data_IF_230225750765
#
_entry.id   IF_230225750765
#
_cell.length_a   1.000
_cell.length_b   1.000
_cell.length_c   1.000
_cell.angle_alpha   90.00
_cell.angle_beta   90.00
_cell.angle_gamma   90.00
#
_symmetry.space_group_name_H-M   'P 1'
#
loop_
_entity.id
_entity.type
_entity.pdbx_description
1 polymer ?
#
# COMPACT_ATOMS: atom_id res chain seq x y z
N UNK A 1 -7.54 28.08 69.27
CA UNK A 1 -8.75 27.35 68.79
C UNK A 1 -8.74 28.40 67.69
N UNK A 2 -9.60 28.14 66.38
CA UNK A 2 -9.03 26.74 65.69
C UNK A 2 -8.17 26.35 64.75
N UNK A 3 -8.38 26.25 63.55
CA UNK A 3 -8.99 26.02 62.45
C UNK A 3 -8.12 24.84 61.33
N UNK A 4 -8.48 23.53 61.01
CA UNK A 4 -7.47 23.31 59.77
C UNK A 4 -8.58 23.10 58.81
N UNK A 5 -7.77 23.41 57.20
CA UNK A 5 -8.29 22.58 55.84
C UNK A 5 -6.93 22.84 54.96
N UNK A 6 -6.99 21.26 54.56
CA UNK A 6 -6.03 21.12 53.19
C UNK A 6 -6.78 21.34 52.36
N UNK A 7 -6.36 21.64 50.85
CA UNK A 7 -6.90 21.00 49.69
C UNK A 7 -5.70 20.88 48.45
N UNK A 8 -5.82 19.92 48.00
CA UNK A 8 -5.49 19.12 46.58
C UNK A 8 -4.17 19.81 46.59
N UNK A 9 -3.19 18.92 47.07
CA UNK A 9 -1.87 18.54 45.96
C UNK A 9 -2.02 17.37 45.46
N UNK A 10 -2.46 17.94 43.54
CA UNK A 10 -2.89 16.96 42.79
C UNK A 10 -1.68 15.95 42.15
N UNK A 11 -1.62 14.88 43.15
CA UNK A 11 -0.63 13.96 42.36
C UNK A 11 -1.09 13.16 41.40
N UNK A 12 -0.73 13.78 40.54
CA UNK A 12 -1.05 13.13 39.19
C UNK A 12 -0.21 11.95 38.90
N UNK A 13 -0.28 10.99 39.88
CA UNK A 13 0.35 9.51 39.37
C UNK A 13 0.17 9.21 38.58
N UNK A 14 1.65 8.97 37.92
CA UNK A 14 1.56 8.12 36.56
C UNK A 14 1.26 6.33 37.08
N UNK A 15 0.01 6.05 36.81
CA UNK A 15 0.28 4.66 36.36
C UNK A 15 0.90 3.74 35.85
N UNK A 16 2.00 4.21 36.09
CA UNK A 16 3.48 3.29 35.60
C UNK A 16 2.52 1.83 36.11
N UNK A 17 1.97 1.41 34.92
CA UNK A 17 1.67 -0.07 35.27
C UNK A 17 2.72 -1.13 35.22
N UNK A 18 2.96 -1.89 36.32
CA UNK A 18 4.28 -2.57 36.85
C UNK A 18 4.79 -2.91 35.55
N UNK A 19 6.36 -3.02 35.43
CA UNK A 19 6.54 -3.19 33.98
C UNK A 19 6.47 -4.95 33.77
N UNK A 20 6.14 -4.71 32.69
CA UNK A 20 5.46 -6.41 32.45
C UNK A 20 7.01 -7.17 32.13
N UNK A 21 7.18 -8.04 32.43
CA UNK A 21 8.47 -9.05 32.50
C UNK A 21 8.40 -9.38 30.56
N UNK A 22 7.84 -8.31 29.83
CA UNK A 22 8.10 -8.72 27.93
C UNK A 22 9.65 -9.60 28.25
N UNK A 23 10.32 -10.28 28.48
CA UNK A 23 11.91 -10.45 27.85
C UNK A 23 11.75 -9.61 26.56
N UNK A 24 12.93 -9.10 27.09
CA UNK A 24 13.51 -7.80 24.99
C UNK A 24 13.86 -8.27 24.40
N UNK A 25 14.12 -9.86 23.80
CA UNK A 25 13.88 -10.53 22.54
C UNK A 25 12.62 -10.55 22.08
N UNK A 26 11.53 -10.09 22.71
CA UNK A 26 10.23 -9.81 22.36
C UNK A 26 10.25 -8.35 21.52
N UNK A 27 10.20 -7.44 22.31
CA UNK A 27 10.72 -5.90 22.23
C UNK A 27 11.64 -5.34 20.98
N UNK A 28 12.42 -6.12 20.76
CA UNK A 28 13.31 -5.91 19.60
C UNK A 28 12.65 -6.31 18.19
N UNK A 29 12.05 -7.63 18.24
CA UNK A 29 11.48 -8.03 17.16
C UNK A 29 9.83 -7.37 16.68
N UNK A 30 9.15 -6.80 17.43
CA UNK A 30 8.23 -5.95 17.49
C UNK A 30 8.46 -4.46 17.00
N UNK A 31 9.76 -3.94 17.12
CA UNK A 31 10.17 -3.13 16.59
C UNK A 31 10.72 -3.05 15.30
N UNK A 32 11.17 -4.41 14.91
CA UNK A 32 11.96 -4.54 13.69
C UNK A 32 10.81 -4.88 12.64
N UNK A 33 9.80 -5.63 13.39
CA UNK A 33 8.49 -5.88 12.15
C UNK A 33 8.02 -4.33 11.31
N UNK A 34 8.05 -3.36 12.50
CA UNK A 34 7.70 -1.97 12.09
C UNK A 34 8.32 -1.42 11.23
N UNK A 35 9.66 -1.50 11.51
CA UNK A 35 10.60 -0.70 9.95
C UNK A 35 10.64 -1.60 8.83
N UNK A 36 10.57 -2.95 8.80
CA UNK A 36 10.33 -3.71 7.38
C UNK A 36 8.76 -3.37 6.87
N UNK A 37 7.77 -3.06 7.62
CA UNK A 37 6.49 -2.97 7.30
C UNK A 37 6.33 -1.37 6.43
N UNK A 38 7.23 -0.49 7.72
CA UNK A 38 7.52 1.16 7.02
C UNK A 38 8.05 0.86 5.63
N UNK A 39 9.41 -0.10 5.35
CA UNK A 39 10.16 -0.05 4.25
C UNK A 39 9.09 -0.34 2.98
N UNK A 40 8.47 -1.68 2.85
CA UNK A 40 7.77 -2.25 2.30
C UNK A 40 6.61 -1.00 1.54
N UNK A 41 6.03 -0.22 2.63
CA UNK A 41 4.98 0.55 2.38
C UNK A 41 5.70 2.20 1.46
N UNK A 42 6.83 2.16 2.05
CA UNK A 42 7.17 3.52 0.79
C UNK A 42 7.82 2.72 -0.61
N UNK A 43 8.44 1.70 -0.70
CA UNK A 43 8.39 0.92 -1.90
C UNK A 43 7.14 0.91 -2.52
N UNK A 44 5.95 0.41 -2.05
CA UNK A 44 4.82 0.49 -2.52
C UNK A 44 4.74 2.36 -3.40
N UNK A 45 4.53 3.20 -2.50
CA UNK A 45 4.84 4.47 -2.92
C UNK A 45 5.45 4.80 -3.87
N UNK A 46 6.41 4.36 -3.84
CA UNK A 46 7.44 4.72 -5.07
C UNK A 46 6.89 3.96 -6.35
N UNK A 47 6.60 2.61 -6.49
CA UNK A 47 6.46 1.90 -7.47
C UNK A 47 5.08 2.08 -7.93
N UNK A 48 3.51 2.55 -6.91
CA UNK A 48 2.80 3.42 -7.87
C UNK A 48 2.61 4.68 -8.27
N UNK A 49 3.77 5.83 -7.59
CA UNK A 49 4.08 6.91 -8.43
C UNK A 49 4.44 6.94 -9.52
N UNK A 50 5.47 5.75 -10.01
CA UNK A 50 6.02 5.24 -10.62
C UNK A 50 5.12 4.85 -12.12
N UNK A 51 4.36 3.78 -11.69
CA UNK A 51 3.15 3.22 -12.68
C UNK A 51 2.16 4.23 -13.25
N UNK A 52 1.80 5.22 -12.03
CA UNK A 52 0.64 5.74 -12.60
C UNK A 52 1.37 7.15 -13.30
N UNK A 53 2.55 7.60 -13.26
CA UNK A 53 3.44 8.72 -13.91
C UNK A 53 3.47 8.40 -15.43
N UNK A 54 3.95 7.22 -15.82
CA UNK A 54 4.68 6.70 -16.97
C UNK A 54 3.11 6.22 -17.94
N UNK A 55 1.85 5.51 -16.94
CA UNK A 55 0.90 5.68 -17.54
C UNK A 55 -0.40 7.06 -17.96
N UNK A 56 -0.43 7.97 -17.32
CA UNK A 56 -0.72 9.04 -17.36
C UNK A 56 -0.10 9.98 -18.67
N UNK A 57 1.42 9.73 -18.69
CA UNK A 57 1.87 10.44 -20.10
C UNK A 57 1.89 9.41 -21.42
N UNK A 58 1.51 7.99 -21.26
CA UNK A 58 1.15 7.67 -22.02
C UNK A 58 -0.14 7.64 -23.13
N UNK A 59 -0.97 7.69 -21.75
CA UNK A 59 -2.46 8.35 -21.82
C UNK A 59 -2.54 9.54 -22.53
N UNK A 60 -2.00 10.65 -21.88
CA UNK A 60 -1.94 12.19 -22.59
C UNK A 60 -1.34 12.32 -23.85
N UNK A 61 -0.42 11.55 -24.06
CA UNK A 61 0.08 11.45 -25.16
C UNK A 61 -0.35 11.10 -26.42
N UNK A 62 -1.34 9.77 -26.54
CA UNK A 62 -2.69 9.14 -27.11
C UNK A 62 -3.60 10.07 -26.99
N UNK A 63 -4.02 10.91 -25.93
CA UNK A 63 -5.29 12.18 -26.06
C UNK A 63 -4.69 12.95 -26.91
N UNK A 64 -4.07 13.77 -27.27
CA UNK A 64 -3.08 14.73 -27.67
C UNK A 64 -2.77 14.43 -29.40
N UNK A 65 -2.83 13.67 -29.43
CA UNK A 65 -2.09 12.87 -30.77
C UNK A 65 -3.05 12.04 -31.76
N UNK A 66 -4.26 11.59 -30.83
CA UNK A 66 -5.50 10.89 -31.62
C UNK A 66 -6.21 12.13 -32.41
N UNK A 67 -6.22 12.22 -33.96
CA UNK A 67 -6.84 12.63 -34.87
C UNK A 67 -8.22 12.35 -34.81
N UNK A 68 -9.34 12.53 -34.83
CA UNK A 68 -10.74 12.05 -34.87
C UNK A 68 -10.94 10.82 -36.40
N UNK A 69 -12.09 10.38 -36.65
CA UNK A 69 -12.61 9.37 -37.50
C UNK A 69 -12.77 10.49 -38.91
N UNK A 70 -12.57 11.84 -39.08
CA UNK A 70 -12.73 11.99 -40.19
C UNK A 70 -11.22 12.22 -41.24
N UNK A 71 -10.12 11.74 -40.09
CA UNK A 71 -8.28 11.99 -40.79
C UNK A 71 -8.38 11.18 -41.38
N UNK A 72 -7.73 10.81 -42.64
CA UNK A 72 -6.76 9.67 -43.04
C UNK A 72 -5.66 9.52 -42.58
N UNK A 73 -5.15 10.78 -42.00
CA UNK A 73 -3.60 10.58 -40.97
C UNK A 73 -3.64 10.16 -39.59
N UNK A 74 -4.14 9.49 -39.43
CA UNK A 74 -4.17 8.71 -38.13
C UNK A 74 -3.53 7.87 -37.41
N UNK A 75 -2.35 8.87 -36.45
CA UNK A 75 -1.12 7.51 -36.34
C UNK A 75 -1.55 6.24 -35.71
N UNK A 76 -2.78 6.41 -34.79
CA UNK A 76 -3.36 5.27 -33.98
C UNK A 76 -4.47 4.84 -34.88
N UNK A 77 -4.22 3.13 -34.58
CA UNK A 77 -5.40 2.11 -35.45
C UNK A 77 -6.88 2.52 -34.62
N UNK A 78 -7.84 2.24 -35.46
CA UNK A 78 -9.13 2.67 -35.07
C UNK A 78 -9.32 1.61 -34.00
N UNK A 79 -9.53 0.66 -34.14
CA UNK A 79 -10.12 -0.54 -32.92
C UNK A 79 -8.84 -0.64 -32.40
N UNK A 80 -8.79 -0.51 -31.16
CA UNK A 80 -7.71 0.08 -30.50
C UNK A 80 -8.25 -0.15 -28.65
N UNK A 81 -7.70 -0.81 -27.88
CA UNK A 81 -8.24 -1.30 -26.71
C UNK A 81 -7.25 -0.35 -25.54
N UNK A 82 -7.77 0.42 -25.33
CA UNK A 82 -7.52 1.67 -23.79
C UNK A 82 -7.41 0.80 -22.56
N UNK A 83 -8.36 -0.15 -22.69
CA UNK A 83 -8.99 -0.63 -21.24
C UNK A 83 -8.07 -1.28 -20.32
N UNK A 84 -6.93 -1.69 -20.75
CA UNK A 84 -5.21 -2.02 -20.18
C UNK A 84 -5.26 -1.09 -19.24
N UNK A 85 -4.54 0.30 -19.82
CA UNK A 85 -3.81 1.35 -19.43
C UNK A 85 -4.81 2.28 -18.82
N UNK A 86 -6.11 2.43 -18.58
CA UNK A 86 -7.09 2.95 -18.22
C UNK A 86 -7.42 2.32 -16.85
N UNK A 87 -7.42 0.91 -16.87
CA UNK A 87 -7.31 -0.04 -15.76
C UNK A 87 -6.05 0.04 -14.69
N UNK A 88 -4.59 0.11 -15.82
CA UNK A 88 -3.50 0.27 -14.99
C UNK A 88 -3.29 1.58 -14.09
N UNK A 89 -3.87 2.77 -14.45
CA UNK A 89 -4.02 4.38 -14.04
C UNK A 89 -4.89 3.96 -12.85
N UNK A 90 -6.18 3.72 -13.23
CA UNK A 90 -6.91 3.72 -12.18
C UNK A 90 -6.52 2.48 -10.81
N UNK A 91 -6.85 1.69 -11.03
CA UNK A 91 -6.16 0.70 -9.95
C UNK A 91 -4.35 1.32 -9.23
N UNK A 92 -3.59 2.04 -10.09
CA UNK A 92 -1.99 2.88 -9.76
C UNK A 92 -2.54 3.97 -8.51
N UNK A 93 -3.69 4.64 -9.17
CA UNK A 93 -3.68 5.60 -7.71
C UNK A 93 -4.50 4.99 -6.79
N UNK A 94 -5.46 4.29 -7.13
CA UNK A 94 -6.09 3.54 -5.95
C UNK A 94 -5.12 2.77 -4.88
N UNK A 95 -4.10 2.01 -5.12
CA UNK A 95 -2.74 1.58 -4.46
C UNK A 95 -1.73 2.82 -4.23
N UNK A 96 -1.78 4.15 -4.71
CA UNK A 96 -1.15 5.29 -4.01
C UNK A 96 -2.02 6.03 -3.22
N UNK A 97 -2.67 6.14 -3.31
CA UNK A 97 -3.81 6.68 -1.88
C UNK A 97 -4.08 5.97 -0.70
N UNK A 98 -4.21 4.77 -1.05
CA UNK A 98 -4.08 3.73 0.03
C UNK A 98 -2.63 3.60 0.59
N UNK A 99 -2.07 3.74 0.00
CA UNK A 99 -0.34 3.51 0.44
C UNK A 99 -0.23 5.24 1.29
N UNK A 100 -0.28 6.54 0.57
CA UNK A 100 -0.45 7.46 1.28
C UNK A 100 -1.57 7.44 2.73
N UNK A 101 -2.30 6.82 2.47
CA UNK A 101 -3.26 6.59 4.34
C UNK A 101 -2.65 5.57 5.02
N UNK A 102 -2.07 4.56 4.64
CA UNK A 102 -1.51 3.52 5.60
C UNK A 102 -0.16 4.19 6.23
N UNK A 103 0.61 5.31 5.53
CA UNK A 103 1.61 6.06 6.00
C UNK A 103 1.22 6.84 7.37
N UNK A 104 0.22 8.01 6.81
CA UNK A 104 -0.61 8.69 7.35
C UNK A 104 -0.94 8.42 8.98
N UNK A 105 -2.12 7.20 8.54
CA UNK A 105 -2.03 6.24 9.48
C UNK A 105 -1.18 5.81 11.08
N UNK A 106 0.13 5.61 10.12
CA UNK A 106 1.28 5.14 11.18
C UNK A 106 1.93 6.43 11.46
N UNK A 107 2.09 7.66 10.80
CA UNK A 107 2.54 8.75 11.63
C UNK A 107 2.04 9.52 12.41
N UNK A 108 0.35 9.57 12.54
CA UNK A 108 -0.42 10.79 13.39
C UNK A 108 -0.79 9.71 14.54
N UNK A 109 -0.35 10.71 15.82
CA UNK A 109 -0.44 9.75 17.11
C UNK A 109 -2.34 9.74 17.09
N UNK A 110 -2.69 10.78 17.06
CA UNK A 110 -4.34 10.66 17.24
C UNK A 110 -4.77 9.37 16.59
N UNK A 111 -4.33 8.54 15.30
CA UNK A 111 -4.83 7.61 14.97
C UNK A 111 -4.01 6.27 15.39
N UNK A 112 -2.82 6.34 15.42
CA UNK A 112 -2.33 4.85 16.32
C UNK A 112 -2.27 5.02 17.34
N UNK A 113 -2.71 5.79 18.50
CA UNK A 113 -3.26 5.34 19.75
C UNK A 113 -4.39 4.86 19.77
N UNK A 114 -5.48 5.01 18.59
CA UNK A 114 -6.61 4.56 18.49
C UNK A 114 -6.26 3.03 18.01
N UNK A 115 -5.84 1.45 18.86
CA UNK A 115 -5.07 0.73 18.38
C UNK A 115 -6.28 0.02 17.66
N UNK A 116 -7.51 0.05 17.78
CA UNK A 116 -8.40 -0.82 17.17
C UNK A 116 -8.55 -0.08 15.71
N UNK A 117 -8.55 1.27 15.70
CA UNK A 117 -8.64 1.85 14.23
C UNK A 117 -7.66 1.77 13.49
N UNK A 118 -6.55 1.62 14.38
CA UNK A 118 -4.86 2.09 13.57
C UNK A 118 -4.54 0.40 13.20
N UNK A 119 -4.91 -0.66 13.77
CA UNK A 119 -4.66 -2.11 13.43
C UNK A 119 -6.02 -2.71 11.70
N UNK A 120 -7.04 -1.89 12.20
CA UNK A 120 -8.01 -2.58 11.40
C UNK A 120 -7.18 -1.77 9.88
N UNK A 121 -7.34 -0.29 10.07
CA UNK A 121 -6.75 0.40 8.70
C UNK A 121 -5.41 -0.07 7.97
N UNK A 122 -4.15 -0.51 9.22
CA UNK A 122 -3.10 -0.92 8.53
C UNK A 122 -3.40 -2.46 7.77
N UNK A 123 -4.87 -3.36 7.94
CA UNK A 123 -5.08 -4.32 7.17
C UNK A 123 -5.55 -4.08 5.82
N UNK A 124 -6.60 -3.38 5.82
CA UNK A 124 -7.85 -2.91 4.78
C UNK A 124 -7.48 -2.18 3.66
N UNK A 125 -6.21 -1.11 3.90
CA UNK A 125 -5.62 -0.36 3.11
C UNK A 125 -4.82 -1.36 2.12
N UNK A 126 -3.72 -2.19 2.61
CA UNK A 126 -3.00 -3.23 1.80
C UNK A 126 -3.76 -4.19 0.91
N UNK A 127 -5.12 -4.61 1.95
CA UNK A 127 -5.95 -5.81 0.97
C UNK A 127 -6.38 -5.08 0.07
N UNK A 128 -7.16 -3.60 -0.06
CA UNK A 128 -7.18 -2.78 -0.84
C UNK A 128 -6.50 -2.84 -2.27
N UNK A 129 -5.37 -2.41 -1.93
CA UNK A 129 -4.06 -2.47 -2.84
C UNK A 129 -3.95 -3.79 -3.67
N UNK A 130 -4.22 -4.95 -2.77
CA UNK A 130 -4.03 -5.90 -3.16
C UNK A 130 -4.75 -6.72 -4.18
N UNK A 131 -6.18 -6.58 -3.96
CA UNK A 131 -7.22 -6.51 -4.68
C UNK A 131 -7.02 -5.30 -6.29
N UNK A 132 -6.80 -4.26 -6.26
CA UNK A 132 -6.11 -3.50 -6.95
C UNK A 132 -5.19 -3.71 -8.08
N UNK A 133 -4.39 -4.39 -7.54
CA UNK A 133 -3.24 -5.14 -7.84
C UNK A 133 -3.33 -6.02 -8.68
N UNK A 134 -4.18 -6.91 -8.50
CA UNK A 134 -5.23 -8.24 -8.80
C UNK A 134 -6.03 -7.87 -9.85
N UNK A 135 -6.37 -6.77 -10.16
CA UNK A 135 -7.74 -6.20 -10.81
C UNK A 135 -6.55 -5.42 -12.03
N UNK A 136 -5.72 -5.04 -11.91
CA UNK A 136 -4.90 -4.41 -12.98
C UNK A 136 -4.42 -5.09 -13.75
N UNK A 137 -3.75 -6.47 -13.29
CA UNK A 137 -2.96 -7.48 -13.81
C UNK A 137 -4.13 -8.11 -14.77
N UNK A 138 -4.63 -8.30 -14.23
CA UNK A 138 -5.73 -9.64 -14.84
C UNK A 138 -6.53 -8.76 -16.35
N UNK A 139 -7.06 -7.46 -15.69
CA UNK A 139 -7.53 -6.75 -17.08
C UNK A 139 -6.41 -6.51 -17.93
N UNK A 140 -4.93 -6.61 -17.74
CA UNK A 140 -3.84 -6.20 -18.80
C UNK A 140 -3.76 -7.70 -19.63
N UNK A 141 -3.77 -9.29 -18.31
CA UNK A 141 -3.27 -10.17 -19.02
C UNK A 141 -4.73 -10.80 -20.03
N UNK A 142 -5.85 -10.49 -19.57
CA UNK A 142 -7.07 -10.52 -19.67
C UNK A 142 -7.82 -10.58 -20.95
N UNK A 143 -7.51 -9.57 -21.77
CA UNK A 143 -7.89 -8.54 -22.56
C UNK A 143 -6.90 -8.41 -23.64
N UNK A 144 -5.24 -8.76 -23.43
CA UNK A 144 -4.48 -9.10 -23.97
C UNK A 144 -4.41 -10.94 -24.63
N UNK A 145 -5.20 -11.59 -23.73
CA UNK A 145 -5.41 -12.61 -24.82
C UNK A 145 -6.20 -12.69 -26.06
N UNK A 146 -7.06 -11.21 -26.31
CA UNK A 146 -7.91 -11.00 -27.51
C UNK A 146 -6.91 -10.72 -28.58
N UNK A 147 -6.63 -12.03 -29.34
CA UNK A 147 -5.27 -12.19 -30.44
C UNK A 147 -5.82 -10.76 -31.68
N UNK A 148 -7.16 -10.48 -31.61
CA UNK A 148 -7.70 -9.62 -32.68
C UNK A 148 -7.48 -8.07 -32.49
N UNK A 149 -6.96 -7.48 -31.51
CA UNK A 149 -6.62 -5.90 -30.97
C UNK A 149 -5.37 -5.45 -30.24
N UNK A 150 -4.69 -4.27 -31.38
CA UNK A 150 -3.56 -3.84 -30.78
C UNK A 150 -3.95 -2.83 -29.23
N UNK A 151 -3.10 -3.25 -28.59
CA UNK A 151 -3.02 -2.42 -27.23
C UNK A 151 -2.22 -1.58 -27.57
N UNK A 152 -1.64 -0.22 -26.29
CA UNK A 152 -1.22 1.10 -26.49
C UNK A 152 0.47 0.18 -26.12
N UNK A 153 0.75 -0.85 -25.10
CA UNK A 153 2.32 -1.10 -25.43
C UNK A 153 2.42 -2.01 -26.41
N UNK A 154 1.75 -2.95 -27.31
CA UNK A 154 2.12 -3.36 -28.47
C UNK A 154 2.32 -2.48 -29.58
N UNK A 155 0.89 -1.31 -29.84
CA UNK A 155 1.62 -0.43 -30.70
C UNK A 155 3.25 0.19 -30.29
N UNK A 156 3.08 0.59 -29.14
CA UNK A 156 4.02 1.73 -28.88
C UNK A 156 5.53 1.10 -29.09
N UNK A 157 5.55 -0.28 -29.26
CA UNK A 157 7.12 -0.96 -29.08
C UNK A 157 7.19 -2.00 -30.42
N UNK A 158 5.69 -1.92 -31.29
CA UNK A 158 6.23 -2.32 -32.76
C UNK A 158 6.82 -1.04 -33.32
N UNK A 159 5.99 0.15 -32.95
CA UNK A 159 6.79 1.07 -33.74
C UNK A 159 8.08 1.97 -32.84
N UNK A 160 8.95 1.17 -31.82
CA UNK A 160 9.48 1.37 -30.70
C UNK A 160 11.24 2.15 -31.67
N UNK A 161 11.09 1.51 -33.01
CA UNK A 161 12.76 1.63 -33.55
C UNK A 161 12.57 2.70 -34.67
N UNK A 162 11.91 3.74 -34.67
CA UNK A 162 11.50 4.29 -35.61
C UNK A 162 11.40 6.32 -34.25
N UNK A 163 12.80 6.66 -34.98
CA UNK A 163 12.65 7.78 -34.39
C UNK A 163 12.00 8.95 -34.95
N UNK A 164 10.95 9.59 -34.18
CA UNK A 164 10.62 10.75 -34.18
C UNK A 164 10.78 12.36 -33.69
N UNK A 165 11.19 13.56 -34.05
CA UNK A 165 11.46 14.59 -33.42
C UNK A 165 10.66 15.19 -32.89
N UNK A 166 9.09 15.17 -33.34
CA UNK A 166 8.10 15.58 -32.72
C UNK A 166 7.02 14.25 -31.94
N UNK A 167 6.32 14.75 -30.84
CA UNK A 167 5.52 13.19 -30.32
C UNK A 167 4.43 12.98 -31.10
N UNK A 168 4.78 11.42 -31.14
CA UNK A 168 5.28 10.55 -30.19
C UNK A 168 6.08 9.86 -30.05
N UNK A 169 7.12 9.77 -28.59
CA UNK A 169 8.37 9.23 -29.21
C UNK A 169 8.32 7.56 -28.82
N UNK A 170 8.03 6.57 -29.64
CA UNK A 170 7.34 5.57 -29.41
C UNK A 170 8.19 4.81 -29.01
N UNK A 171 10.23 4.70 -29.02
CA UNK A 171 11.18 4.16 -28.03
C UNK A 171 10.90 4.81 -26.59
N UNK A 172 10.88 5.75 -26.04
CA UNK A 172 10.15 6.16 -24.60
C UNK A 172 8.91 5.53 -24.13
N UNK A 173 7.82 5.59 -25.00
CA UNK A 173 6.51 5.34 -24.32
C UNK A 173 6.36 3.62 -24.66
N UNK A 174 7.15 2.88 -25.18
CA UNK A 174 7.58 1.55 -25.12
C UNK A 174 8.26 1.20 -24.01
N UNK A 175 9.04 2.15 -23.35
CA UNK A 175 10.03 1.44 -22.02
C UNK A 175 8.85 1.97 -21.08
N UNK A 176 8.14 3.07 -20.83
CA UNK A 176 7.45 3.79 -19.84
C UNK A 176 6.43 2.94 -19.69
N UNK A 177 5.56 2.24 -21.04
CA UNK A 177 4.32 0.97 -20.43
C UNK A 177 5.04 -0.53 -19.96
N UNK A 178 6.10 -0.90 -20.64
CA UNK A 178 6.64 -1.76 -20.00
C UNK A 178 7.27 -2.03 -18.85
N UNK A 179 7.57 -0.35 -18.05
CA UNK A 179 8.03 -0.29 -16.81
C UNK A 179 6.93 -0.20 -16.01
N UNK A 180 5.48 0.51 -16.42
CA UNK A 180 4.35 0.32 -15.50
C UNK A 180 3.72 -0.84 -15.33
N UNK A 181 3.59 -2.21 -16.31
CA UNK A 181 3.68 -3.30 -16.61
C UNK A 181 3.97 -4.23 -15.22
N UNK A 182 5.78 -4.05 -15.45
CA UNK A 182 6.16 -4.73 -14.78
C UNK A 182 6.31 -4.46 -13.25
N UNK A 183 6.05 -3.04 -12.68
CA UNK A 183 5.84 -2.63 -11.53
C UNK A 183 4.74 -3.45 -10.77
N UNK A 184 3.40 -3.14 -12.07
CA UNK A 184 2.34 -3.69 -11.58
C UNK A 184 1.83 -5.33 -11.33
N UNK A 185 3.03 -6.37 -11.70
CA UNK A 185 2.99 -7.36 -11.45
C UNK A 185 3.77 -7.51 -10.04
N UNK A 186 4.59 -6.55 -9.72
CA UNK A 186 5.53 -6.46 -8.60
C UNK A 186 4.71 -6.20 -7.77
N UNK A 187 3.72 -5.63 -7.33
CA UNK A 187 2.98 -4.96 -6.63
C UNK A 187 1.86 -5.83 -5.95
N UNK A 188 1.76 -6.96 -6.72
CA UNK A 188 1.24 -8.51 -5.93
C UNK A 188 2.03 -9.11 -4.79
N UNK A 189 3.37 -9.45 -5.17
CA UNK A 189 4.18 -10.03 -4.10
C UNK A 189 4.76 -8.93 -2.88
N UNK A 190 4.22 -7.87 -3.07
CA UNK A 190 5.05 -6.70 -2.53
C UNK A 190 4.00 -6.48 -1.38
N UNK A 191 2.37 -6.37 -1.94
CA UNK A 191 1.68 -5.83 -1.02
C UNK A 191 0.95 -7.51 -0.32
N UNK A 192 1.35 -8.78 -0.46
CA UNK A 192 1.46 -10.23 0.19
C UNK A 192 2.13 -10.03 1.37
N UNK A 193 3.71 -9.47 0.63
CA UNK A 193 4.53 -9.31 2.12
C UNK A 193 4.34 -7.34 3.18
N UNK A 194 3.94 -6.85 2.62
CA UNK A 194 2.93 -6.00 3.48
C UNK A 194 1.81 -6.84 4.49
N UNK A 195 0.92 -7.34 3.95
CA UNK A 195 0.16 -8.28 4.88
C UNK A 195 0.58 -9.09 5.55
N UNK A 196 1.25 -9.90 5.30
CA UNK A 196 1.96 -10.46 5.99
C UNK A 196 2.77 -10.25 7.34
N UNK A 197 3.76 -8.72 7.13
CA UNK A 197 4.31 -8.37 8.08
C UNK A 197 3.03 -7.53 9.02
N UNK A 198 1.86 -7.55 8.94
CA UNK A 198 0.99 -6.92 9.72
C UNK A 198 0.06 -7.72 10.49
N UNK A 199 -0.08 -9.47 9.85
CA UNK A 199 -0.57 -10.23 10.35
C UNK A 199 0.33 -10.91 11.58
N UNK A 200 1.64 -11.31 11.33
CA UNK A 200 2.88 -11.29 12.12
C UNK A 200 2.58 -10.68 13.26
N UNK A 201 2.83 -9.15 12.77
CA UNK A 201 2.58 -8.14 14.05
C UNK A 201 0.95 -8.64 14.99
N UNK A 202 0.12 -8.52 14.15
CA UNK A 202 -0.99 -8.94 15.31
C UNK A 202 -1.27 -10.28 16.04
N UNK A 203 -0.55 -11.36 15.38
CA UNK A 203 -0.58 -12.70 16.05
C UNK A 203 0.60 -12.65 17.72
N UNK A 204 1.32 -11.89 17.33
CA UNK A 204 2.53 -11.50 18.29
C UNK A 204 1.87 -11.00 19.56
N UNK A 205 1.14 -9.37 18.95
CA UNK A 205 0.56 -9.02 20.03
C UNK A 205 -0.84 -10.09 20.98
N UNK A 206 -1.78 -10.93 19.80
CA UNK A 206 -2.78 -11.80 20.80
C UNK A 206 -2.32 -12.76 21.91
N UNK A 207 -0.81 -13.12 20.98
CA UNK A 207 -0.42 -14.41 21.80
C UNK A 207 0.18 -13.59 22.94
N UNK A 208 1.04 -12.54 23.11
CA UNK A 208 1.39 -11.56 24.12
C UNK A 208 0.18 -11.44 25.38
N UNK A 209 -0.93 -11.13 24.73
CA UNK A 209 -1.89 -10.76 25.65
C UNK A 209 -2.44 -12.42 26.45
N UNK A 210 -2.97 -13.42 25.84
CA UNK A 210 -3.50 -14.28 26.04
C UNK A 210 -2.29 -14.94 27.26
N UNK A 211 -1.06 -14.88 27.15
CA UNK A 211 0.27 -15.31 28.15
C UNK A 211 -0.12 -14.40 29.41
N UNK A 212 -0.12 -13.23 28.96
CA UNK A 212 -0.39 -11.98 29.96
C UNK A 212 -1.42 -12.42 31.07
N UNK A 213 -2.51 -12.35 30.37
CA UNK A 213 -3.93 -12.86 31.16
C UNK A 213 -3.65 -14.53 31.71
N UNK A 214 -3.18 -15.45 31.41
CA UNK A 214 -2.48 -16.53 32.20
C UNK A 214 -1.98 -16.37 33.57
N UNK A 215 -0.73 -15.42 33.26
CA UNK A 215 0.29 -14.93 34.58
C UNK A 215 -0.67 -14.18 35.23
N UNK A 216 -1.81 -13.32 35.11
CA UNK A 216 -2.39 -12.65 36.26
C UNK A 216 -3.55 -13.72 36.68
N UNK A 217 -3.89 -14.57 35.88
CA UNK A 217 -4.65 -15.76 36.66
C UNK A 217 -4.27 -16.71 37.57
N UNK A 218 -3.11 -16.85 37.15
CA UNK A 218 -2.21 -18.31 37.92
C UNK A 218 -1.69 -17.13 39.22
N UNK A 219 -1.33 -15.92 39.14
CA UNK A 219 -0.97 -15.15 40.42
C UNK A 219 -2.47 -15.18 41.30
N UNK A 220 -3.77 -15.27 41.11
CA UNK A 220 -4.68 -14.64 41.57
C UNK A 220 -5.23 -16.43 41.80
N UNK A 221 -4.48 -17.28 41.73
CA UNK A 221 -4.56 -18.76 42.45
C UNK A 221 -4.09 -19.09 43.28
N UNK A 222 -2.85 -18.31 43.69
CA UNK A 222 -1.98 -18.79 45.24
C UNK A 222 -3.16 -18.02 46.67
N UNK A 223 -3.51 -18.72 47.52
CA UNK A 223 -3.53 -17.84 48.82
C UNK A 223 -2.70 -17.93 49.25
N UNK A 224 -2.72 -16.85 49.97
CA UNK A 224 -1.51 -16.46 50.99
C UNK A 224 -1.64 -17.33 52.19
N UNK A 225 -1.01 -18.38 52.51
CA UNK A 225 -0.76 -18.83 53.48
C UNK A 225 -0.37 -18.07 54.92
N UNK A 226 -1.16 -17.85 55.91
CA UNK A 226 -1.01 -17.33 57.24
C UNK A 226 -1.88 -17.51 58.35
#
# INVERSE_FOLDING_TARGET
MPFSKPEVTSDVTSFDAPPSSQHPAMRHKSGLIGSINLGLTVLALLSSMTIVGTSAETLQVYNTTRLGNGHFLSIWPNEFDIRPTVALVTCGSIILVSSILSLVAARVPAIANKTLLSTSLSLLLPSISLVAALISTSFFYGVNASSTTFSLQSWTCQWANISMDVKPHWGTLCKESKVALYLSVMMIPLQLLVLGTVVVGFLGRVKGWVVGRKVEGDRKGSPALS
#
